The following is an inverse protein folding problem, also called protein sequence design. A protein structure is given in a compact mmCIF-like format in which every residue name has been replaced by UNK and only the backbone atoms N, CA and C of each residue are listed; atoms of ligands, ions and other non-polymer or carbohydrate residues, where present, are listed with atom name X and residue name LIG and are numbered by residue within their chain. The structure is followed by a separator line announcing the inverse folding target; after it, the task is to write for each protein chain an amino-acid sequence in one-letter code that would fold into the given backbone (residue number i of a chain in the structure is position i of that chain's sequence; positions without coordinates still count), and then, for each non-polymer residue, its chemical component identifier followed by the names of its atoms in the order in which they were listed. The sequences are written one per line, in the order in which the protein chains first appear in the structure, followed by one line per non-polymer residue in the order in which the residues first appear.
data_IF_017259784351
#
_entry.id   IF_017259784351
#
_cell.length_a   1.000
_cell.length_b   1.000
_cell.length_c   1.000
_cell.angle_alpha   90.00
_cell.angle_beta   90.00
_cell.angle_gamma   90.00
#
_symmetry.space_group_name_H-M   'P 1'
#
loop_
_entity.id
_entity.type
_entity.pdbx_description
1 polymer ?
#
# COMPACT_ATOMS: atom_id res chain seq x y z
N UNK A 1 6.04 -20.59 16.46
CA UNK A 1 5.31 -19.28 16.26
C UNK A 1 3.73 -19.85 15.68
N UNK A 2 2.69 -19.20 16.77
CA UNK A 2 1.43 -19.70 16.51
C UNK A 2 0.71 -18.96 15.56
N UNK A 3 -0.46 -19.92 14.82
CA UNK A 3 -0.99 -19.59 13.41
C UNK A 3 -1.74 -18.49 13.57
N UNK A 4 -1.05 -17.38 14.26
CA UNK A 4 -1.64 -16.24 14.24
C UNK A 4 -1.32 -15.11 13.16
N UNK A 5 -0.29 -15.30 13.12
CA UNK A 5 0.79 -14.08 12.19
C UNK A 5 0.41 -14.61 10.39
N UNK A 6 0.17 -15.87 10.06
CA UNK A 6 -0.61 -16.18 8.47
C UNK A 6 -1.96 -16.18 8.18
N UNK A 7 -3.21 -16.11 9.32
CA UNK A 7 -4.31 -15.57 9.13
C UNK A 7 -4.41 -13.88 9.21
N UNK A 8 -3.56 -12.98 9.60
CA UNK A 8 -3.43 -12.00 10.24
C UNK A 8 -2.89 -11.23 8.62
N UNK A 9 -1.55 -12.01 8.20
CA UNK A 9 -1.18 -11.54 7.10
C UNK A 9 -2.06 -11.49 5.92
N UNK A 10 -2.65 -12.59 5.90
CA UNK A 10 -3.90 -13.27 4.96
C UNK A 10 -5.12 -12.74 4.85
N UNK A 11 -5.72 -11.83 6.09
CA UNK A 11 -6.68 -10.69 6.47
C UNK A 11 -6.19 -9.23 6.41
N UNK A 12 -4.85 -8.91 6.36
CA UNK A 12 -4.53 -7.61 6.82
C UNK A 12 -3.98 -7.15 4.83
N UNK A 13 -3.54 -8.18 3.92
CA UNK A 13 -3.52 -8.14 2.97
C UNK A 13 -4.76 -8.01 1.93
N UNK A 14 -6.13 -8.49 2.91
CA UNK A 14 -7.46 -8.29 2.10
C UNK A 14 -8.11 -7.72 2.82
N UNK A 15 -7.49 -7.23 3.95
CA UNK A 15 -8.65 -5.99 4.71
C UNK A 15 -8.31 -4.52 3.84
N UNK A 16 -7.97 -4.38 2.81
CA UNK A 16 -8.63 -3.37 1.98
C UNK A 16 -9.82 -3.88 1.03
N UNK A 17 -11.22 -3.40 1.54
CA UNK A 17 -12.11 -3.49 1.16
C UNK A 17 -12.68 -4.93 0.36
N UNK A 18 -13.44 -5.48 1.50
CA UNK A 18 -15.24 -5.74 1.20
C UNK A 18 -15.63 -6.02 2.16
N UNK A 19 -16.54 -5.10 2.62
CA UNK A 19 -17.03 -5.49 3.62
C UNK A 19 -18.49 -6.32 3.70
N UNK A 20 -19.42 -7.00 4.42
CA UNK A 20 -20.09 -7.36 4.33
C UNK A 20 -20.97 -7.25 3.23
N UNK A 21 -21.82 -8.21 2.53
CA UNK A 21 -22.73 -7.85 1.15
C UNK A 21 -24.36 -7.11 1.44
N UNK A 22 -23.98 -6.13 2.47
CA UNK A 22 -24.77 -5.41 2.70
C UNK A 22 -24.91 -4.04 1.55
N UNK A 23 -25.43 -3.42 0.68
CA UNK A 23 -24.83 -2.50 0.13
C UNK A 23 -24.43 -1.74 1.03
N UNK A 24 -23.04 -1.25 1.60
CA UNK A 24 -22.16 -0.61 2.15
C UNK A 24 -22.48 0.89 1.42
N UNK A 25 -23.20 2.09 1.75
CA UNK A 25 -23.43 3.27 1.41
C UNK A 25 -21.52 3.29 1.13
N UNK A 26 -21.63 3.72 -0.31
CA UNK A 26 -20.55 4.34 -0.91
C UNK A 26 -19.62 5.68 0.00
N UNK A 27 -20.55 6.09 1.24
CA UNK A 27 -20.29 7.27 1.53
C UNK A 27 -20.52 6.86 2.94
N UNK A 28 -20.39 5.68 3.75
CA UNK A 28 -20.68 5.29 4.93
C UNK A 28 -19.47 6.08 6.07
N UNK A 29 -18.52 6.36 5.50
CA UNK A 29 -18.01 7.56 6.05
C UNK A 29 -18.26 8.83 6.65
N UNK A 30 -19.07 9.27 5.93
CA UNK A 30 -19.52 10.47 6.07
C UNK A 30 -20.79 10.81 7.30
N UNK A 31 -21.39 9.74 7.18
CA UNK A 31 -22.99 9.42 8.39
C UNK A 31 -22.06 9.53 9.45
N UNK A 32 -23.17 9.88 10.59
CA UNK A 32 -23.67 10.62 11.85
C UNK A 32 -24.13 9.26 12.32
N UNK A 33 -23.42 8.82 13.95
CA UNK A 33 -23.99 8.15 14.32
C UNK A 33 -25.34 8.21 15.20
N UNK A 34 -25.62 9.16 15.57
CA UNK A 34 -26.65 9.62 16.03
C UNK A 34 -28.10 9.51 15.10
N UNK A 35 -27.56 10.40 14.10
CA UNK A 35 -29.11 10.73 12.79
C UNK A 35 -29.33 9.34 12.27
N UNK A 36 -27.98 8.27 11.53
CA UNK A 36 -27.42 7.59 10.49
C UNK A 36 -27.52 5.95 11.00
N UNK A 37 -27.67 6.10 12.29
CA UNK A 37 -27.03 4.44 13.16
C UNK A 37 -25.46 3.78 12.38
N UNK A 38 -24.61 4.99 11.86
CA UNK A 38 -23.33 4.35 11.50
C UNK A 38 -22.19 5.47 12.03
N UNK A 39 -21.41 4.53 12.30
CA UNK A 39 -20.09 5.23 13.17
C UNK A 39 -19.31 6.05 11.83
N UNK A 40 -19.56 6.94 11.15
CA UNK A 40 -19.13 8.02 10.49
C UNK A 40 -17.98 8.93 11.33
N UNK A 41 -17.75 9.85 10.50
CA UNK A 41 -17.52 10.99 10.55
C UNK A 41 -17.99 12.66 10.96
N UNK A 42 -19.54 12.38 10.82
CA UNK A 42 -20.59 13.34 10.53
C UNK A 42 -20.30 14.60 9.52
N UNK A 43 -19.54 14.68 9.01
CA UNK A 43 -19.36 15.20 7.88
C UNK A 43 -19.81 16.07 6.81
N UNK A 44 -20.99 15.09 6.57
CA UNK A 44 -22.21 15.57 6.04
C UNK A 44 -23.32 16.40 7.12
N UNK A 45 -23.36 16.28 8.07
CA UNK A 45 -23.58 16.71 8.90
C UNK A 45 -23.36 18.14 9.30
N UNK A 46 -22.11 18.13 9.38
CA UNK A 46 -21.20 19.28 9.35
C UNK A 46 -21.15 20.51 8.33
N UNK A 47 -21.64 20.06 7.28
CA UNK A 47 -21.64 20.59 6.03
C UNK A 47 -23.01 21.33 6.30
N UNK A 48 -23.98 20.64 6.68
CA UNK A 48 -25.90 20.99 6.65
C UNK A 48 -25.86 22.04 7.60
N UNK A 49 -25.76 21.77 8.76
CA UNK A 49 -25.95 22.06 10.19
C UNK A 49 -24.71 23.67 10.04
N UNK A 50 -23.59 22.99 10.35
CA UNK A 50 -22.23 24.36 11.11
C UNK A 50 -21.80 24.79 9.60
N UNK A 51 -21.64 24.63 8.51
CA UNK A 51 -20.81 25.37 7.56
C UNK A 51 -22.01 25.43 6.46
N UNK A 52 -23.48 25.79 6.59
CA UNK A 52 -24.63 25.79 5.90
C UNK A 52 -24.61 27.87 5.59
N UNK A 53 -24.17 28.27 4.53
CA UNK A 53 -24.24 29.62 4.26
C UNK A 53 -22.74 30.20 4.20
N UNK A 54 -22.06 29.45 4.90
CA UNK A 54 -20.43 29.84 4.77
C UNK A 54 -19.52 30.18 3.62
N UNK A 55 -18.70 30.64 3.52
CA UNK A 55 -17.75 30.28 2.15
C UNK A 55 -16.59 30.00 2.59
N UNK A 56 -16.27 28.76 1.92
CA UNK A 56 -14.88 28.30 1.92
C UNK A 56 -14.30 28.71 1.61
N UNK A 57 -12.61 29.14 2.10
CA UNK A 57 -11.22 29.18 1.31
C UNK A 57 -10.88 28.22 0.73
N UNK A 58 -9.80 28.09 -0.27
CA UNK A 58 -9.31 26.74 -1.11
C UNK A 58 -8.61 26.49 -0.61
N UNK A 59 -8.25 25.13 0.26
CA UNK A 59 -6.91 24.86 0.76
C UNK A 59 -5.76 23.93 -0.34
N UNK A 60 -4.59 23.82 -0.24
CA UNK A 60 -3.98 22.86 -1.24
C UNK A 60 -3.51 21.97 -0.41
N UNK A 61 -3.35 20.77 -0.22
CA UNK A 61 -2.94 19.51 0.39
C UNK A 61 -2.05 18.87 -0.04
N UNK A 62 -1.03 18.56 0.12
CA UNK A 62 -0.01 17.64 -0.90
C UNK A 62 -0.01 16.18 0.22
N UNK A 63 -0.02 15.68 -1.17
CA UNK A 63 -0.21 14.18 -0.95
C UNK A 63 1.19 13.65 -0.92
N UNK A 64 1.93 12.55 0.07
CA UNK A 64 2.95 12.22 -0.41
C UNK A 64 2.83 10.98 -0.02
N UNK A 65 2.89 10.13 -1.58
CA UNK A 65 2.45 8.67 -1.09
C UNK A 65 2.77 8.07 -3.00
N UNK A 66 2.36 6.41 -2.89
CA UNK A 66 2.69 6.11 -4.35
C UNK A 66 3.25 6.52 -5.35
N UNK A 67 1.96 7.71 -5.11
CA UNK A 67 1.45 8.46 -7.29
C UNK A 67 0.06 8.91 -7.20
N UNK A 68 -0.44 9.60 -8.12
CA UNK A 68 -2.09 10.25 -8.11
C UNK A 68 -2.20 9.97 -9.34
N UNK A 69 -3.61 8.88 -10.15
CA UNK A 69 -3.61 9.11 -11.19
C UNK A 69 -4.30 10.19 -11.41
N UNK A 70 -4.03 11.12 -12.17
CA UNK A 70 -4.30 12.36 -13.11
C UNK A 70 -5.11 12.44 -13.88
N UNK A 71 -5.69 11.47 -14.44
CA UNK A 71 -6.69 10.91 -15.28
C UNK A 71 -7.68 10.77 -14.48
N UNK A 72 -7.73 10.59 -13.90
CA UNK A 72 -9.23 9.12 -12.73
C UNK A 72 -10.29 10.60 -12.83
N UNK A 73 -11.20 9.97 -13.52
CA UNK A 73 -12.54 11.23 -13.37
C UNK A 73 -12.96 11.70 -12.37
N UNK A 74 -13.04 10.91 -11.08
CA UNK A 74 -13.52 11.94 -9.65
C UNK A 74 -12.53 12.61 -9.22
N UNK A 75 -11.13 12.92 -9.30
CA UNK A 75 -10.17 13.75 -8.82
C UNK A 75 -9.44 15.26 -9.56
N UNK A 76 -9.29 14.47 -11.31
CA UNK A 76 -9.32 15.35 -12.32
C UNK A 76 -9.52 17.00 -12.43
N UNK A 77 -10.55 17.17 -11.65
CA UNK A 77 -11.07 18.43 -11.68
C UNK A 77 -10.72 19.08 -10.00
N UNK A 78 -10.14 18.75 -9.60
CA UNK A 78 -9.70 18.82 -8.01
C UNK A 78 -8.43 19.38 -7.84
N UNK A 79 -7.31 18.30 -8.66
CA UNK A 79 -6.37 17.93 -8.44
C UNK A 79 -5.57 19.85 -8.46
N UNK A 80 -4.87 20.05 -7.79
CA UNK A 80 -3.50 21.04 -7.70
C UNK A 80 -3.05 21.52 -9.26
N UNK A 81 -3.28 22.84 -9.01
CA UNK A 81 -2.71 23.20 -10.74
C UNK A 81 -1.49 24.14 -10.17
N UNK A 82 -0.01 24.28 -10.57
CA UNK A 82 0.66 25.09 -10.51
C UNK A 82 0.59 26.27 -11.75
N UNK A 83 0.46 27.20 -11.44
CA UNK A 83 -0.04 28.18 -12.70
C UNK A 83 1.19 28.58 -13.15
N UNK A 84 2.12 28.73 -12.09
CA UNK A 84 3.66 29.70 -13.01
C UNK A 84 4.26 28.67 -13.91
N UNK A 85 3.31 27.44 -14.22
CA UNK A 85 3.95 26.45 -15.34
C UNK A 85 3.50 26.49 -16.59
N UNK A 86 4.33 25.95 -17.60
CA UNK A 86 3.48 25.92 -18.78
C UNK A 86 3.82 24.46 -18.90
N UNK A 87 2.51 23.79 -19.36
CA UNK A 87 2.37 22.60 -19.56
C UNK A 87 3.19 21.91 -20.84
N UNK A 88 4.71 21.14 -20.19
CA UNK A 88 5.01 20.38 -21.55
C UNK A 88 6.17 21.05 -22.31
N UNK A 89 6.87 22.26 -22.14
CA UNK A 89 7.62 23.26 -22.48
C UNK A 89 8.94 22.58 -22.16
N UNK A 90 9.13 21.92 -21.63
CA UNK A 90 10.28 21.06 -20.83
C UNK A 90 11.10 22.35 -20.13
N UNK A 91 10.74 23.37 -19.57
CA UNK A 91 11.38 24.41 -19.07
C UNK A 91 10.72 24.15 -17.67
N UNK A 92 11.35 24.53 -17.09
CA UNK A 92 11.37 24.96 -15.38
C UNK A 92 10.93 26.50 -15.17
N UNK A 93 9.61 26.85 -15.59
CA UNK A 93 9.23 28.42 -15.83
C UNK A 93 8.96 29.05 -14.47
N UNK A 94 8.69 28.50 -13.26
CA UNK A 94 8.93 29.40 -12.08
C UNK A 94 10.41 29.16 -11.06
N UNK A 95 10.95 28.28 -11.60
CA UNK A 95 12.73 28.38 -11.24
C UNK A 95 13.04 27.52 -9.97
N UNK A 96 11.57 26.29 -9.72
CA UNK A 96 11.72 26.15 -8.21
C UNK A 96 12.40 24.77 -8.36
N UNK A 97 13.06 24.34 -9.41
CA UNK A 97 13.97 22.50 -9.88
C UNK A 97 13.35 22.02 -10.21
N UNK A 98 12.29 22.14 -10.48
CA UNK A 98 10.94 21.10 -10.93
C UNK A 98 10.57 21.79 -12.47
N UNK A 99 11.15 20.54 -13.76
CA UNK A 99 10.43 21.04 -14.69
C UNK A 99 8.81 20.32 -14.83
N UNK A 100 8.43 21.37 -15.72
CA UNK A 100 7.04 20.83 -15.92
C UNK A 100 6.21 19.76 -14.91
N UNK A 101 6.20 21.06 -13.33
CA UNK A 101 5.51 20.44 -12.06
C UNK A 101 4.53 20.08 -12.23
N UNK A 102 3.80 20.61 -12.82
CA UNK A 102 2.08 21.06 -13.49
C UNK A 102 1.04 20.50 -12.03
N UNK A 103 1.37 19.58 -11.91
CA UNK A 103 0.37 18.55 -10.56
C UNK A 103 1.10 18.35 -9.50
N UNK A 104 2.47 18.40 -9.37
CA UNK A 104 3.46 17.84 -8.51
C UNK A 104 4.64 17.52 -9.17
N UNK A 105 5.62 16.59 -8.12
CA UNK A 105 6.65 15.96 -8.64
C UNK A 105 6.98 14.65 -8.17
N UNK A 106 7.50 13.80 -9.21
CA UNK A 106 7.56 12.37 -8.85
C UNK A 106 9.03 12.47 -8.62
N UNK A 107 9.60 12.01 -6.62
CA UNK A 107 10.94 11.80 -6.28
C UNK A 107 11.60 10.44 -6.93
N UNK A 108 10.87 9.41 -6.97
CA UNK A 108 11.27 8.33 -7.22
C UNK A 108 11.62 7.78 -8.14
N UNK A 109 12.31 8.63 -9.46
CA UNK A 109 12.06 8.74 -10.68
C UNK A 109 13.60 8.93 -11.21
N UNK A 110 13.75 8.72 -12.62
CA UNK A 110 14.93 9.40 -13.34
C UNK A 110 13.74 10.30 -14.15
N UNK A 111 14.63 11.25 -15.19
CA UNK A 111 13.82 11.94 -16.00
C UNK A 111 12.92 10.98 -17.17
N UNK A 112 13.63 10.27 -17.02
CA UNK A 112 12.98 9.34 -18.35
C UNK A 112 11.65 8.11 -17.54
N UNK A 113 12.16 7.56 -16.22
CA UNK A 113 11.82 6.25 -16.23
C UNK A 113 11.29 6.16 -14.30
N UNK A 114 10.31 5.94 -14.11
CA UNK A 114 9.56 6.10 -12.82
C UNK A 114 10.30 4.94 -12.12
N UNK A 115 10.86 4.48 -10.92
CA UNK A 115 11.25 3.13 -10.07
C UNK A 115 10.08 2.51 -9.47
N UNK A 116 9.93 1.29 -10.03
CA UNK A 116 9.01 0.13 -8.99
C UNK A 116 9.65 -0.21 -7.53
N UNK A 117 10.46 -0.09 -7.39
CA UNK A 117 11.30 -0.58 -6.45
C UNK A 117 12.14 0.23 -5.34
N UNK A 118 11.90 0.58 -4.11
CA UNK A 118 13.01 1.10 -3.25
C UNK A 118 13.69 0.06 -2.08
N UNK A 119 14.07 0.33 -1.22
CA UNK A 119 15.16 0.14 -0.27
C UNK A 119 13.88 1.27 0.91
N UNK A 120 13.12 0.11 1.89
CA UNK A 120 12.69 0.62 2.90
C UNK A 120 14.04 1.65 3.61
N UNK A 121 13.55 3.08 4.25
CA UNK A 121 14.31 3.50 5.36
C UNK A 121 15.38 2.95 6.24
N UNK A 122 14.10 1.83 6.97
CA UNK A 122 15.24 1.11 7.42
C UNK A 122 16.33 0.30 6.98
N UNK A 123 16.44 0.16 6.20
CA UNK A 123 17.34 -0.58 4.67
C UNK A 123 18.58 0.59 4.60
N UNK A 124 18.17 1.52 4.50
CA UNK A 124 19.15 2.67 4.13
C UNK A 124 20.05 3.05 5.35
N UNK A 125 19.09 3.19 6.50
CA UNK A 125 19.91 3.26 7.95
C UNK A 125 20.72 2.58 8.27
N UNK A 126 20.65 1.33 8.34
CA UNK A 126 21.34 -0.13 8.50
C UNK A 126 22.74 -0.17 7.41
N UNK A 127 21.91 0.25 6.33
CA UNK A 127 23.45 0.48 5.24
C UNK A 127 24.41 1.80 5.36
N UNK A 128 23.96 2.47 5.90
CA UNK A 128 24.69 4.17 6.63
C UNK A 128 25.41 3.71 8.00
N UNK A 129 24.78 2.80 8.27
CA UNK A 129 25.59 2.58 9.90
C UNK A 129 26.12 1.50 10.06
N UNK A 130 26.52 0.86 8.40
CA UNK A 130 27.18 -0.36 8.38
C UNK A 130 28.66 -0.11 7.79
N UNK A 131 28.34 0.95 6.86
CA UNK A 131 29.69 2.15 5.89
C UNK A 131 30.32 2.51 7.40
N UNK A 132 29.40 3.37 8.79
CA UNK A 132 30.07 4.28 9.45
C UNK A 132 31.02 3.53 10.30
N UNK A 133 30.19 2.35 11.05
CA UNK A 133 30.21 1.11 12.35
C UNK A 133 31.16 0.03 11.65
N UNK A 134 30.94 -0.67 10.64
CA UNK A 134 31.32 -2.06 10.36
C UNK A 134 31.14 -2.95 11.34
N UNK A 135 32.25 -3.57 11.62
CA UNK A 135 32.51 -5.33 12.73
C UNK A 135 32.73 -4.24 13.32
N UNK A 136 32.39 -3.08 13.97
CA UNK A 136 32.92 -2.65 15.33
C UNK A 136 32.17 -3.12 17.03
N UNK A 137 32.96 -3.09 17.98
CA UNK A 137 31.94 -3.40 19.11
C UNK A 137 31.85 -2.07 20.56
N UNK A 138 31.16 -2.01 20.96
CA UNK A 138 31.04 -0.85 21.43
C UNK A 138 32.37 -0.49 22.39
N UNK A 139 33.11 -1.40 22.99
CA UNK A 139 34.44 -0.93 23.23
C UNK A 139 35.69 -0.51 22.46
N UNK A 140 35.57 -0.59 21.31
CA UNK A 140 36.32 0.11 20.41
C UNK A 140 35.76 1.32 19.35
N UNK A 141 34.39 1.68 19.84
CA UNK A 141 34.12 2.73 19.17
C UNK A 141 33.89 3.99 20.56
N UNK A 142 34.43 5.08 19.72
CA UNK A 142 34.92 6.01 20.47
C UNK A 142 34.04 6.61 21.62
N UNK A 143 33.76 7.31 22.62
CA UNK A 143 32.93 7.78 23.68
C UNK A 143 32.00 8.58 23.20
N UNK A 144 32.31 9.47 21.86
CA UNK A 144 31.24 10.39 21.30
C UNK A 144 30.13 10.15 20.55
N UNK A 145 30.93 8.59 20.21
CA UNK A 145 30.05 7.71 19.02
C UNK A 145 29.25 6.53 19.46
N UNK A 146 29.24 6.46 20.66
CA UNK A 146 28.38 5.23 21.34
C UNK A 146 27.08 5.47 21.45
N UNK A 147 26.46 6.01 21.92
CA UNK A 147 25.09 6.52 21.65
C UNK A 147 24.41 5.96 19.85
N UNK A 148 24.90 6.82 18.86
CA UNK A 148 25.08 6.52 17.58
C UNK A 148 24.70 5.09 16.94
N UNK A 149 26.48 4.34 17.99
CA UNK A 149 26.58 3.20 17.17
C UNK A 149 24.82 1.84 18.39
N UNK A 150 24.98 2.21 19.51
CA UNK A 150 23.77 1.66 20.08
C UNK A 150 22.50 1.67 19.17
N UNK A 151 22.10 2.61 18.71
CA UNK A 151 21.17 3.24 17.56
C UNK A 151 21.18 2.17 16.37
N UNK A 152 22.49 2.23 16.18
CA UNK A 152 22.31 1.44 14.96
C UNK A 152 22.40 -0.22 15.08
N UNK A 153 22.91 -0.41 16.38
CA UNK A 153 22.73 -1.79 16.92
C UNK A 153 21.15 -2.11 16.83
N UNK A 154 20.39 -1.59 17.46
CA UNK A 154 18.66 -1.48 17.40
C UNK A 154 18.38 -1.33 15.89
N UNK A 155 18.79 -0.92 14.91
CA UNK A 155 18.37 -0.88 13.53
C UNK A 155 18.69 -1.99 12.75
N UNK A 156 19.68 -2.78 13.19
CA UNK A 156 20.04 -3.83 12.62
C UNK A 156 19.22 -4.96 13.53
N UNK A 157 19.01 -4.73 14.59
CA UNK A 157 18.29 -6.00 15.27
C UNK A 157 16.63 -6.24 14.56
N UNK A 158 16.43 -4.18 14.41
CA UNK A 158 14.70 -4.57 13.51
C UNK A 158 14.77 -5.01 12.30
N UNK A 159 15.83 -4.82 11.58
CA UNK A 159 16.14 -4.63 10.09
C UNK A 159 16.17 -6.55 9.94
N UNK A 160 17.20 -7.52 10.69
CA UNK A 160 16.86 -9.05 10.88
C UNK A 160 15.69 -9.58 11.12
N UNK A 161 15.08 -8.74 12.43
CA UNK A 161 13.74 -9.41 12.39
C UNK A 161 12.98 -9.02 11.43
N UNK A 162 12.27 -8.15 10.49
CA UNK A 162 11.54 -7.90 9.65
C UNK A 162 12.21 -8.98 8.23
N UNK A 163 13.43 -9.11 8.19
CA UNK A 163 13.90 -10.01 7.03
C UNK A 163 13.32 -11.68 7.48
N UNK A 164 13.55 -11.95 8.78
CA UNK A 164 13.47 -13.36 9.12
C UNK A 164 11.84 -13.53 9.02
N UNK A 165 10.80 -12.62 9.51
CA UNK A 165 9.69 -12.79 9.59
C UNK A 165 8.94 -12.61 7.99
N UNK A 166 9.68 -11.95 7.06
CA UNK A 166 9.20 -11.81 5.97
C UNK A 166 9.37 -13.71 4.89
N UNK A 167 10.86 -14.03 5.58
CA UNK A 167 11.19 -15.45 4.75
C UNK A 167 10.46 -16.37 5.71
N UNK A 168 9.98 -16.31 6.99
CA UNK A 168 9.18 -17.65 7.60
C UNK A 168 7.55 -17.69 6.85
N UNK A 169 7.24 -15.96 6.34
CA UNK A 169 5.94 -16.41 6.31
C UNK A 169 5.61 -16.32 4.67
N UNK A 170 6.76 -16.18 3.49
CA UNK A 170 6.82 -16.97 2.69
C UNK A 170 7.29 -18.14 2.85
N UNK A 171 7.65 -18.76 3.64
CA UNK A 171 7.77 -20.04 3.57
C UNK A 171 6.52 -20.61 3.48
N UNK A 172 5.96 -20.35 4.58
CA UNK A 172 4.14 -20.78 4.65
C UNK A 172 3.58 -20.61 3.72
N UNK A 173 3.83 -19.79 3.18
CA UNK A 173 2.68 -19.79 1.87
C UNK A 173 3.08 -20.57 1.05
N UNK A 174 4.71 -20.65 0.67
CA UNK A 174 4.93 -21.73 -0.02
C UNK A 174 4.21 -23.13 0.50
N UNK A 175 4.29 -23.78 1.39
CA UNK A 175 3.92 -24.69 2.18
C UNK A 175 2.25 -24.75 1.76
N UNK A 176 1.69 -23.22 2.16
CA UNK A 176 0.13 -23.38 1.60
C UNK A 176 -0.29 -23.82 0.20
N UNK A 177 0.83 -23.20 -0.36
CA UNK A 177 0.86 -23.36 -2.29
C UNK A 177 0.35 -24.51 -2.61
N UNK A 178 1.89 -25.71 -1.85
CA UNK A 178 2.07 -26.71 -2.09
C UNK A 178 0.77 -27.80 -2.08
N UNK A 179 0.44 -27.58 -0.50
CA UNK A 179 -0.88 -28.57 -0.05
C UNK A 179 -1.81 -28.12 -0.96
N UNK A 180 -2.15 -26.79 -1.66
CA UNK A 180 -3.40 -26.33 -2.64
C UNK A 180 -3.23 -26.91 -3.37
N UNK A 181 -2.05 -27.36 -4.16
CA UNK A 181 -1.80 -28.31 -5.95
C UNK A 181 -2.37 -29.20 -5.35
N UNK A 182 -1.99 -30.01 -4.42
CA UNK A 182 -2.36 -31.14 -4.17
C UNK A 182 -3.60 -31.86 -4.33
N UNK A 183 -4.41 -30.78 -3.55
CA UNK A 183 -5.85 -30.80 -3.35
C UNK A 183 -6.46 -31.36 -4.41
N UNK A 184 -5.89 -29.50 -5.54
CA UNK A 184 -6.61 -29.89 -6.84
C UNK A 184 -6.31 -30.72 -8.05
N UNK A 185 -5.21 -31.44 -7.70
CA UNK A 185 -4.87 -32.68 -7.89
C UNK A 185 -5.35 -33.75 -8.05
N UNK A 186 -6.11 -34.04 -6.52
CA UNK A 186 -6.66 -35.22 -5.76
C UNK A 186 -8.23 -34.98 -6.01
N UNK A 187 -8.64 -33.56 -6.79
CA UNK A 187 -9.99 -33.14 -7.25
C UNK A 187 -10.30 -33.65 -9.00
N UNK A 188 -8.83 -33.52 -9.51
CA UNK A 188 -8.40 -33.98 -11.15
C UNK A 188 -9.43 -32.57 -11.63
N UNK A 189 -9.33 -31.56 -11.09
CA UNK A 189 -10.43 -30.23 -11.46
C UNK A 189 -9.26 -29.43 -11.92
N UNK A 190 -8.72 -28.73 -12.84
CA UNK A 190 -8.50 -27.50 -13.01
C UNK A 190 -8.52 -26.16 -12.38
N UNK A 191 -10.24 -26.13 -12.10
CA UNK A 191 -10.81 -24.70 -11.55
C UNK A 191 -11.55 -25.53 -10.53
N UNK A 192 -11.34 -26.00 -9.66
CA UNK A 192 -12.54 -26.38 -8.28
C UNK A 192 -13.85 -25.66 -8.00
N UNK A 193 -14.56 -26.06 -7.82
CA UNK A 193 -15.25 -24.95 -7.04
C UNK A 193 -14.84 -24.99 -5.87
N UNK A 194 -15.70 -24.09 -4.51
CA UNK A 194 -15.93 -23.99 -3.63
C UNK A 194 -16.47 -25.32 -3.04
N UNK A 195 -17.72 -25.90 -2.99
CA UNK A 195 -18.15 -27.06 -2.98
C UNK A 195 -17.19 -28.53 -3.34
N UNK A 196 -16.56 -28.48 -3.85
CA UNK A 196 -15.39 -29.46 -4.25
C UNK A 196 -14.48 -29.43 -2.96
N UNK A 197 -13.78 -28.57 -2.72
CA UNK A 197 -13.02 -28.38 -1.07
C UNK A 197 -14.06 -28.78 -0.27
N UNK A 198 -15.10 -28.48 0.07
CA UNK A 198 -15.88 -28.36 1.29
C UNK A 198 -16.30 -30.04 1.69
N UNK A 199 -16.32 -30.55 0.14
CA UNK A 199 -16.66 -32.22 -0.06
C UNK A 199 -15.40 -33.03 0.63
N UNK A 200 -13.99 -32.00 0.34
CA UNK A 200 -13.07 -32.55 0.26
C UNK A 200 -12.69 -33.39 1.91
N UNK A 201 -12.41 -34.28 2.46
CA UNK A 201 -11.84 -35.15 3.52
C UNK A 201 -10.52 -34.95 3.91
N UNK A 202 -9.73 -33.71 4.68
CA UNK A 202 -8.52 -33.53 5.07
C UNK A 202 -8.42 -34.46 5.56
N UNK A 203 -6.77 -35.40 5.32
CA UNK A 203 -6.08 -36.26 5.95
C UNK A 203 -5.10 -35.67 6.82
N UNK A 204 -4.71 -34.28 6.90
CA UNK A 204 -3.40 -33.92 8.21
C UNK A 204 -4.46 -32.08 8.35
N UNK A 205 -3.65 -31.58 9.26
CA UNK A 205 -3.64 -30.09 9.35
C UNK A 205 -3.37 -29.00 8.30
N UNK A 206 -2.68 -29.93 7.33
CA UNK A 206 -2.33 -28.68 6.03
C UNK A 206 -3.01 -28.82 5.36
N UNK A 207 -4.09 -29.80 4.67
CA UNK A 207 -5.26 -29.74 3.86
C UNK A 207 -6.46 -29.28 4.88
N UNK A 208 -6.85 -29.55 6.09
CA UNK A 208 -7.89 -28.92 6.43
C UNK A 208 -7.68 -27.31 6.67
N UNK A 209 -6.29 -26.84 6.69
CA UNK A 209 -6.29 -25.27 6.47
C UNK A 209 -6.60 -24.82 5.33
N UNK A 210 -6.15 -25.53 4.12
CA UNK A 210 -6.43 -24.96 2.95
C UNK A 210 -7.72 -24.93 2.88
N UNK A 211 -8.62 -25.88 3.21
CA UNK A 211 -10.14 -25.78 2.97
C UNK A 211 -10.63 -24.79 3.95
N UNK A 212 -10.06 -24.37 5.07
CA UNK A 212 -11.04 -23.54 6.00
C UNK A 212 -10.31 -21.90 5.43
N UNK A 213 -9.11 -22.03 4.79
CA UNK A 213 -8.93 -20.80 4.18
C UNK A 213 -9.64 -19.86 2.52
N UNK A 214 -9.85 -21.64 2.00
CA UNK A 214 -10.63 -21.36 0.53
C UNK A 214 -12.33 -21.13 0.89
N UNK A 215 -12.33 -21.84 2.30
CA UNK A 215 -13.91 -21.59 2.67
C UNK A 215 -14.67 -20.30 3.03
N UNK A 216 -13.36 -19.26 3.96
CA UNK A 216 -12.90 -17.91 3.75
C UNK A 216 -13.11 -17.13 2.59
N UNK A 217 -12.12 -17.47 1.38
CA UNK A 217 -12.06 -16.32 0.14
C UNK A 217 -12.80 -16.75 -0.89
N UNK A 218 -13.00 -18.17 -1.31
CA UNK A 218 -13.78 -18.53 -2.32
C UNK A 218 -15.27 -18.38 -2.10
N UNK A 219 -15.85 -17.48 -1.70
CA UNK A 219 -17.49 -17.51 -1.00
C UNK A 219 -17.47 -15.96 -2.09
N UNK A 220 -16.82 -15.44 -2.19
CA UNK A 220 -16.66 -13.97 -2.92
C UNK A 220 -15.39 -14.20 -4.35
N UNK A 221 -14.55 -14.70 -4.45
CA UNK A 221 -13.89 -15.54 -5.55
C UNK A 221 -13.90 -16.64 -6.16
N UNK A 222 -13.51 -17.06 -7.42
CA UNK A 222 -13.21 -17.87 -8.43
C UNK A 222 -12.15 -18.62 -7.72
N UNK A 223 -11.48 -19.62 -7.66
CA UNK A 223 -10.54 -20.49 -7.49
C UNK A 223 -9.57 -19.98 -8.38
N UNK A 224 -9.29 -19.47 -9.44
CA UNK A 224 -8.23 -18.58 -10.13
C UNK A 224 -7.89 -17.48 -9.08
N UNK A 225 -9.24 -16.56 -8.98
CA UNK A 225 -8.87 -15.52 -8.19
C UNK A 225 -8.06 -15.37 -6.79
N UNK A 226 -8.71 -16.25 -6.33
CA UNK A 226 -7.72 -16.84 -4.80
C UNK A 226 -6.60 -17.20 -5.41
N UNK A 227 -6.51 -18.34 -6.07
CA UNK A 227 -5.21 -18.39 -6.08
C UNK A 227 -4.15 -17.56 -6.65
N UNK A 228 -4.46 -17.23 -7.49
CA UNK A 228 -3.55 -15.87 -8.11
C UNK A 228 -3.03 -14.53 -7.05
N UNK A 229 -4.10 -13.77 -6.63
CA UNK A 229 -4.17 -12.96 -5.69
C UNK A 229 -3.93 -13.20 -4.33
N UNK A 230 -4.40 -14.11 -3.76
CA UNK A 230 -4.00 -14.52 -2.00
C UNK A 230 -2.65 -15.66 -1.99
N UNK A 231 -2.61 -16.17 -2.80
CA UNK A 231 -1.26 -16.91 -3.00
C UNK A 231 -0.29 -16.24 -3.88
N UNK A 232 -0.39 -16.23 -5.29
CA UNK A 232 0.93 -15.90 -6.28
C UNK A 232 1.32 -14.63 -6.27
N UNK A 233 0.38 -13.96 -5.71
CA UNK A 233 0.74 -12.12 -5.85
C UNK A 233 1.35 -11.59 -4.51
N UNK A 234 0.60 -12.17 -3.28
CA UNK A 234 1.67 -12.19 -2.23
C UNK A 234 3.03 -13.19 -2.06
N UNK A 235 3.15 -14.32 -2.45
CA UNK A 235 4.73 -14.76 -2.73
C UNK A 235 5.74 -13.68 -3.50
N UNK A 236 5.21 -13.33 -4.31
CA UNK A 236 5.51 -12.64 -5.65
C UNK A 236 5.92 -10.74 -4.63
N UNK A 237 5.15 -10.23 -3.96
CA UNK A 237 5.40 -9.26 -3.40
C UNK A 237 6.15 -9.12 -2.29
N UNK A 238 5.95 -10.40 -1.02
CA UNK A 238 7.19 -10.43 -0.39
C UNK A 238 8.51 -11.12 -0.89
N UNK A 239 8.65 -11.94 -1.87
CA UNK A 239 9.71 -11.91 -2.59
C UNK A 239 10.56 -10.44 -3.16
N UNK A 240 9.49 -9.87 -3.63
CA UNK A 240 10.00 -8.44 -4.15
C UNK A 240 10.25 -7.50 -2.98
N UNK A 241 10.00 -7.82 -1.60
CA UNK A 241 10.52 -7.27 -0.35
C UNK A 241 11.95 -7.82 -0.27
N UNK A 242 12.32 -8.95 -0.13
CA UNK A 242 13.31 -9.64 0.26
C UNK A 242 14.51 -8.79 -1.10
N UNK A 243 13.96 -8.74 -2.14
CA UNK A 243 15.03 -8.61 -3.32
C UNK A 243 15.55 -7.12 -3.28
N UNK A 244 14.48 -6.36 -2.70
CA UNK A 244 14.53 -4.66 -3.40
C UNK A 244 14.13 -3.71 -1.58
N UNK A 245 13.28 -4.06 -1.18
CA UNK A 245 12.90 -3.06 0.38
C UNK A 245 14.15 -3.84 1.22
N UNK A 246 14.47 -4.56 1.35
CA UNK A 246 14.85 -5.42 2.35
C UNK A 246 16.31 -5.57 2.26
N UNK A 247 16.84 -5.36 1.17
CA UNK A 247 17.87 -6.26 0.44
C UNK A 247 19.14 -4.74 0.35
N UNK A 248 20.13 -5.18 1.61
CA UNK A 248 21.43 -4.51 1.59
C UNK A 248 22.35 -4.28 0.17
N UNK A 249 22.00 -5.43 -0.95
CA UNK A 249 22.62 -5.40 -1.55
C UNK A 249 22.39 -4.61 -3.52
N UNK A 250 20.69 -4.46 -3.29
CA UNK A 250 19.70 -3.72 -3.54
C UNK A 250 20.59 -2.08 -3.75
N UNK A 251 20.93 -1.33 -4.64
CA UNK A 251 20.99 0.42 -4.56
C UNK A 251 19.84 0.41 -5.53
N UNK A 252 18.78 1.35 -5.24
CA UNK A 252 18.04 2.22 -6.60
C UNK A 252 19.06 3.13 -7.09
N UNK A 253 18.69 3.17 -8.46
CA UNK A 253 19.94 4.55 -9.10
C UNK A 253 20.18 5.53 -8.00
N UNK A 254 21.72 5.88 -8.19
CA UNK A 254 22.23 7.26 -7.33
C UNK A 254 21.66 8.58 -8.07
N UNK A 255 21.47 8.39 -9.07
CA UNK A 255 20.43 9.69 -9.33
C UNK A 255 18.56 9.68 -10.05
N UNK A 256 18.05 10.29 -8.36
CA UNK A 256 16.57 10.99 -8.43
C UNK A 256 16.34 12.38 -9.15
N UNK A 257 16.38 12.46 -10.76
CA UNK A 257 16.49 13.41 -10.93
C UNK A 257 14.85 13.98 -10.67
N UNK A 258 14.34 12.89 -10.78
CA UNK A 258 12.90 13.12 -10.87
C UNK A 258 12.47 13.04 -12.07
N UNK A 259 10.70 13.49 -12.43
CA UNK A 259 10.08 14.17 -13.69
C UNK A 259 8.42 14.52 -12.90
N UNK A 260 7.83 15.22 -13.48
CA UNK A 260 6.81 15.51 -13.56
C UNK A 260 5.94 14.13 -14.04
N UNK A 261 5.94 13.10 -13.87
CA UNK A 261 5.06 11.64 -14.08
C UNK A 261 4.66 11.12 -12.59
N UNK A 262 3.66 12.48 -11.97
CA UNK A 262 3.32 12.10 -10.68
C UNK A 262 3.01 10.67 -10.53
N UNK A 263 2.13 9.99 -11.12
CA UNK A 263 1.34 8.69 -11.51
C UNK A 263 1.76 7.45 -11.09
N UNK A 264 3.70 7.73 -11.76
CA UNK A 264 4.33 6.55 -11.22
C UNK A 264 4.09 5.53 -11.48
N UNK A 265 4.64 4.22 -11.61
CA UNK A 265 4.34 2.56 -11.46
C UNK A 265 3.20 2.46 -11.50
N UNK A 266 3.16 2.77 -10.10
CA UNK A 266 1.48 2.07 -9.04
C UNK A 266 0.58 3.47 -8.77
N UNK A 267 0.07 4.00 -9.39
CA UNK A 267 -1.04 4.91 -8.69
C UNK A 267 -2.28 4.21 -7.78
N UNK A 268 -2.87 3.35 -7.44
CA UNK A 268 -3.69 3.14 -6.52
C UNK A 268 -3.94 3.29 -5.43
N UNK A 269 -2.98 3.95 -4.95
CA UNK A 269 -3.13 3.96 -3.33
C UNK A 269 -3.06 4.99 -3.00
N UNK A 270 -2.60 6.29 -4.14
CA UNK A 270 -2.03 7.45 -3.81
C UNK A 270 -3.11 8.31 -4.31
N UNK A 271 -4.07 7.49 -5.35
CA UNK A 271 -5.46 7.82 -5.99
C UNK A 271 -6.61 7.83 -5.13
N UNK A 272 -6.34 6.54 -4.20
CA UNK A 272 -7.29 6.12 -2.99
C UNK A 272 -7.61 7.00 -2.23
N UNK A 273 -6.05 7.54 -1.63
CA UNK A 273 -5.78 8.53 -0.35
C UNK A 273 -6.41 10.00 -0.79
N UNK A 274 -5.65 10.42 -1.54
CA UNK A 274 -6.63 11.74 -2.69
C UNK A 274 -8.11 11.54 -2.62
N UNK A 275 -8.69 10.58 -3.04
CA UNK A 275 -10.00 10.29 -3.09
C UNK A 275 -11.23 10.59 -2.02
N UNK A 276 -10.36 9.73 -0.75
CA UNK A 276 -11.11 10.41 0.47
C UNK A 276 -10.62 11.82 0.75
N UNK A 277 -9.80 12.03 0.72
CA UNK A 277 -9.50 13.45 1.04
C UNK A 277 -10.30 14.77 0.09
N UNK A 278 -10.55 14.73 -1.06
CA UNK A 278 -10.87 15.12 -2.41
C UNK A 278 -11.69 15.22 -3.38
N UNK A 279 -12.00 13.81 -3.34
CA UNK A 279 -12.99 13.46 -4.07
C UNK A 279 -13.93 14.30 -4.49
N UNK A 280 -14.92 14.66 -5.82
CA UNK A 280 -15.72 15.73 -6.34
C UNK A 280 -17.08 15.53 -5.88
N UNK A 281 -16.99 16.43 -4.82
CA UNK A 281 -18.27 16.70 -3.97
C UNK A 281 -19.37 16.72 -4.56
N UNK A 282 -19.39 17.50 -5.83
CA UNK A 282 -20.64 17.80 -6.98
C UNK A 282 -20.97 16.52 -7.95
N UNK A 283 -20.39 15.77 -8.40
CA UNK A 283 -20.41 14.67 -9.42
C UNK A 283 -21.31 13.29 -8.41
N UNK A 284 -21.45 12.71 -9.10
CA UNK A 284 -21.95 11.37 -8.64
C UNK A 284 -21.19 9.87 -9.12
N UNK A 285 -19.76 10.30 -9.59
CA UNK A 285 -18.83 9.24 -9.43
C UNK A 285 -18.15 9.18 -8.24
N UNK A 286 -17.93 7.47 -8.30
CA UNK A 286 -16.83 7.11 -6.79
C UNK A 286 -17.95 7.27 -5.20
N UNK A 287 -17.46 8.32 -4.53
CA UNK A 287 -17.09 8.58 -3.42
C UNK A 287 -17.20 10.16 -3.30
N UNK A 288 -17.75 10.61 -2.45
CA UNK A 288 -17.40 11.71 -2.04
C UNK A 288 -16.28 12.21 -1.07
N UNK A 289 -15.00 13.20 -1.35
CA UNK A 289 -14.26 13.58 -0.87
C UNK A 289 -14.77 14.15 0.79
N UNK A 290 -13.91 13.72 1.95
CA UNK A 290 -14.36 15.04 3.27
C UNK A 290 -13.96 15.94 2.99
N UNK A 291 -13.37 17.02 2.06
CA UNK A 291 -13.25 17.97 2.27
C UNK A 291 -13.81 18.83 0.76
N UNK A 292 -14.45 20.21 1.62
CA UNK A 292 -14.80 20.61 0.44
C UNK A 292 -13.99 22.16 0.18
N UNK A 293 -13.68 22.37 -1.29
CA UNK A 293 -12.69 23.68 -1.30
C UNK A 293 -11.00 23.21 -0.96
N UNK A 294 -10.90 22.31 -1.28
CA UNK A 294 -9.47 21.43 -1.34
C UNK A 294 -8.97 21.19 -2.60
N UNK A 295 -7.37 21.07 -2.71
CA UNK A 295 -6.88 20.77 -4.22
C UNK A 295 -5.37 19.89 -3.66
#
# INVERSE_FOLDING_TARGET
MELKSIIFYLLSTGLLLTGCQQRENSDWQHLDLQKDGVFGISDNRTYAELQSGKTGTSVIVAVLDGGVDTGHEDLKSILWINDKEKPGNGVDDDSNGYIDDVHGWNFLSTSDSSFKFDNAELTRLVRQGKQRFGQQILQTVILEDRGSFVQYQTLVSKFENEVREIKDQLADLRKLKATTDLIVHQLGKKEPALKDFLDFSPKNDGENQVRSLVNLKMKRKTFAEFYQEDILDIMERMQNDLDYHYSLNYVPAATHTGNADVTGPDALHGTHVAGIIAADRNNSVGIHGIANHVQ
#
